data_IF_291526862801
#
_entry.id   IF_291526862801
#
_cell.length_a   1.000
_cell.length_b   1.000
_cell.length_c   1.000
_cell.angle_alpha   90.00
_cell.angle_beta   90.00
_cell.angle_gamma   90.00
#
_symmetry.space_group_name_H-M   'P 1'
#
loop_
_entity.id
_entity.type
_entity.pdbx_description
1 polymer ?
#
# COMPACT_ATOMS: atom_id res chain seq x y z
N UNK A 1 -18.73 -14.77 -4.31
CA UNK A 1 -17.74 -13.56 -4.73
C UNK A 1 -15.93 -14.12 -4.42
N UNK A 2 -14.84 -13.83 -4.58
CA UNK A 2 -13.40 -14.54 -4.87
C UNK A 2 -13.09 -13.88 -3.44
N UNK A 3 -12.98 -15.07 -2.50
CA UNK A 3 -12.42 -14.47 -0.98
C UNK A 3 -10.69 -14.53 -1.72
N UNK A 4 -9.91 -13.46 -1.50
CA UNK A 4 -8.12 -13.67 -1.62
C UNK A 4 -7.74 -13.83 -0.62
N UNK A 5 -7.92 -13.45 0.62
CA UNK A 5 -7.33 -13.99 1.66
C UNK A 5 -7.90 -14.88 2.98
N UNK A 6 -8.76 -15.23 2.49
CA UNK A 6 -9.02 -16.66 3.56
C UNK A 6 -8.11 -17.20 3.81
N UNK A 7 -7.64 -18.12 2.79
CA UNK A 7 -6.20 -18.99 3.26
C UNK A 7 -5.31 -18.11 3.48
N UNK A 8 -4.73 -16.87 3.65
CA UNK A 8 -3.86 -16.26 4.88
C UNK A 8 -3.93 -16.09 5.66
N UNK A 9 -5.24 -16.11 6.56
CA UNK A 9 -5.72 -15.90 8.11
C UNK A 9 -4.76 -15.85 9.01
N UNK A 10 -3.64 -17.14 9.03
CA UNK A 10 -2.40 -17.49 9.81
C UNK A 10 -1.19 -16.99 9.42
N UNK A 11 -1.15 -15.98 8.55
CA UNK A 11 0.01 -15.20 7.61
C UNK A 11 0.01 -14.07 8.63
N UNK A 12 1.48 -13.25 9.03
CA UNK A 12 1.57 -12.21 8.77
C UNK A 12 1.49 -11.16 7.81
N UNK A 13 0.90 -9.94 7.89
CA UNK A 13 0.73 -9.13 6.33
C UNK A 13 2.02 -8.37 5.72
N UNK A 14 3.23 -8.64 6.52
CA UNK A 14 4.68 -8.90 5.61
C UNK A 14 5.03 -10.35 4.91
N UNK A 15 3.80 -11.45 5.99
CA UNK A 15 4.16 -12.43 4.73
C UNK A 15 3.12 -12.51 3.81
N UNK A 16 2.42 -11.80 3.02
CA UNK A 16 1.55 -11.62 1.96
C UNK A 16 1.59 -10.70 0.86
N UNK A 17 1.65 -11.32 -0.55
CA UNK A 17 1.58 -10.09 -1.46
C UNK A 17 0.11 -10.11 -2.63
N UNK A 18 -0.16 -8.55 -1.91
CA UNK A 18 -1.25 -8.15 -2.49
C UNK A 18 -1.07 -6.96 -3.66
N UNK A 19 -2.40 -6.68 -4.54
CA UNK A 19 -2.39 -5.97 -5.25
C UNK A 19 -2.23 -4.12 -4.48
N UNK A 20 -2.08 -3.27 -4.95
CA UNK A 20 -2.60 -1.64 -4.32
C UNK A 20 -2.63 -0.89 -5.53
N UNK A 21 -3.88 -0.06 -5.37
CA UNK A 21 -4.17 0.92 -6.12
C UNK A 21 -3.64 2.29 -5.92
N UNK A 22 -3.02 2.68 -6.73
CA UNK A 22 -2.06 4.23 -6.60
C UNK A 22 -3.37 4.88 -7.35
N UNK A 23 -3.28 6.28 -6.56
CA UNK A 23 -3.86 7.32 -6.84
C UNK A 23 -5.56 6.79 -6.76
N UNK A 24 -6.14 5.86 -6.18
CA UNK A 24 -6.95 4.68 -6.33
C UNK A 24 -8.38 5.27 -6.31
N UNK A 25 -8.91 6.76 -5.68
CA UNK A 25 -10.11 7.33 -5.80
C UNK A 25 -10.19 8.07 -7.35
N UNK A 26 -9.03 8.09 -8.23
CA UNK A 26 -9.19 8.91 -9.32
C UNK A 26 -9.35 8.23 -10.77
N UNK A 27 -11.11 7.56 -10.78
CA UNK A 27 -11.76 7.52 -11.67
C UNK A 27 -13.00 8.11 -11.81
N UNK A 28 -13.66 7.45 -13.48
CA UNK A 28 -14.96 7.90 -14.17
C UNK A 28 -14.36 8.95 -14.90
N UNK A 29 -15.68 10.46 -15.25
CA UNK A 29 -15.02 10.85 -16.23
C UNK A 29 -14.23 11.76 -16.03
N UNK A 30 -12.99 12.39 -16.67
CA UNK A 30 -11.72 13.26 -16.50
C UNK A 30 -11.03 12.70 -17.69
N UNK A 31 -9.91 13.38 -17.74
CA UNK A 31 -9.24 13.80 -18.98
C UNK A 31 -8.17 12.56 -18.96
N UNK A 32 -8.00 11.83 -19.81
CA UNK A 32 -6.77 10.77 -19.68
C UNK A 32 -5.89 10.96 -19.41
N UNK A 33 -4.66 11.85 -19.06
CA UNK A 33 -3.48 12.29 -18.53
C UNK A 33 -4.16 12.25 -16.80
N UNK A 34 -5.11 12.23 -16.26
CA UNK A 34 -5.45 12.12 -14.62
C UNK A 34 -6.05 10.86 -14.31
N UNK A 35 -6.75 10.36 -15.21
CA UNK A 35 -7.31 8.73 -14.69
C UNK A 35 -6.74 7.98 -14.30
N UNK A 36 -6.83 7.53 -13.55
CA UNK A 36 -5.77 6.50 -12.62
C UNK A 36 -6.63 5.15 -13.06
N UNK A 37 -7.90 5.11 -12.82
CA UNK A 37 -8.73 3.75 -12.04
C UNK A 37 -9.71 4.06 -13.03
N UNK A 38 -10.52 2.50 -13.41
CA UNK A 38 -11.87 2.61 -13.92
C UNK A 38 -12.56 2.07 -13.39
N UNK A 39 -12.40 1.37 -12.06
CA UNK A 39 -13.25 0.91 -11.28
C UNK A 39 -13.40 1.87 -9.56
N UNK A 40 -14.24 2.00 -9.21
CA UNK A 40 -14.80 2.08 -7.99
C UNK A 40 -14.08 1.65 -6.99
N UNK A 41 -14.09 2.15 -5.70
CA UNK A 41 -13.57 1.42 -4.35
C UNK A 41 -14.05 -0.27 -4.31
N UNK A 42 -15.11 0.09 -4.12
CA UNK A 42 -16.13 -1.59 -4.55
C UNK A 42 -15.41 -2.55 -5.15
N UNK A 43 -15.25 -1.92 -7.05
CA UNK A 43 -15.21 -2.74 -8.06
C UNK A 43 -13.17 -3.00 -7.55
N UNK A 44 -12.76 -1.65 -7.78
CA UNK A 44 -10.94 -2.52 -7.48
C UNK A 44 -10.70 -3.65 -6.32
N UNK A 45 -11.94 -3.53 -4.74
CA UNK A 45 -11.61 -4.67 -4.29
C UNK A 45 -12.38 -5.95 -4.38
N UNK A 46 -13.05 -6.00 -5.43
CA UNK A 46 -13.77 -6.69 -6.08
C UNK A 46 -12.50 -7.53 -7.13
N UNK A 47 -12.18 -6.61 -7.21
CA UNK A 47 -10.91 -6.98 -8.55
C UNK A 47 -9.68 -7.93 -7.60
N UNK A 48 -9.47 -7.41 -6.16
CA UNK A 48 -8.50 -8.16 -5.46
C UNK A 48 -7.52 -6.89 -4.52
N UNK A 49 -7.77 -5.41 -5.32
CA UNK A 49 -7.00 -4.29 -4.23
C UNK A 49 -7.12 -4.58 -2.87
N UNK A 50 -6.03 -4.80 -1.97
CA UNK A 50 -6.42 -4.26 -0.62
C UNK A 50 -5.21 -3.41 0.28
N UNK A 51 -4.56 -2.20 -0.90
CA UNK A 51 -4.16 -1.09 -0.62
C UNK A 51 -4.60 -0.28 -1.64
N UNK A 52 -4.71 0.75 -0.79
CA UNK A 52 -5.40 2.11 -1.76
C UNK A 52 -4.89 3.48 -1.34
N UNK A 53 -3.63 4.20 -2.84
CA UNK A 53 -3.63 5.26 -2.31
C UNK A 53 -4.89 6.48 -2.84
N UNK A 54 -4.95 7.13 -1.65
CA UNK A 54 -6.08 8.39 -1.78
C UNK A 54 -5.34 9.78 -1.60
N UNK A 55 -5.58 10.53 -2.09
CA UNK A 55 -5.48 12.13 -1.81
C UNK A 55 -6.71 12.71 -1.98
N UNK A 56 -7.07 13.21 -0.96
CA UNK A 56 -8.22 14.14 -0.68
C UNK A 56 -8.35 15.46 -0.56
N UNK A 57 -9.07 16.27 -1.33
CA UNK A 57 -9.33 17.67 -0.79
C UNK A 57 -10.67 18.08 -0.87
N UNK A 58 -11.28 19.18 -0.08
CA UNK A 58 -11.90 19.75 -0.67
C UNK A 58 -12.53 20.58 -1.76
N UNK A 59 -13.14 20.15 -2.61
CA UNK A 59 -14.11 20.76 -3.62
C UNK A 59 -15.47 21.92 -3.06
N UNK A 60 -15.57 22.84 -3.71
CA UNK A 60 -16.63 23.62 -3.69
C UNK A 60 -17.98 23.03 -4.97
N UNK A 61 -18.87 22.61 -4.29
CA UNK A 61 -20.05 22.62 -5.42
C UNK A 61 -21.04 24.12 -6.33
N UNK A 62 -21.38 24.03 -6.96
CA UNK A 62 -22.39 24.97 -7.92
C UNK A 62 -23.19 25.38 -6.98
N UNK A 63 -23.81 24.69 -6.05
CA UNK A 63 -24.55 25.65 -4.97
C UNK A 63 -24.15 26.12 -4.05
N UNK A 64 -22.50 26.24 -3.92
CA UNK A 64 -22.27 27.24 -2.68
C UNK A 64 -21.51 25.85 -1.82
N UNK A 65 -22.10 24.84 -1.60
CA UNK A 65 -21.74 23.83 -0.84
C UNK A 65 -20.17 22.89 -0.91
N UNK A 66 -19.73 22.05 0.06
CA UNK A 66 -18.72 21.68 -0.20
C UNK A 66 -18.54 19.93 -0.01
N UNK A 67 -17.72 19.38 -1.05
CA UNK A 67 -17.28 17.86 -0.92
C UNK A 67 -16.36 17.50 -0.49
N UNK A 68 -15.93 16.28 -0.08
CA UNK A 68 -14.53 16.09 0.15
C UNK A 68 -14.42 15.00 -1.22
N UNK A 69 -13.28 15.55 -2.24
CA UNK A 69 -12.93 14.13 -3.22
C UNK A 69 -11.41 13.79 -3.33
N UNK A 70 -11.76 12.73 -4.24
CA UNK A 70 -10.08 12.33 -4.85
C UNK A 70 -9.60 13.73 -5.56
N UNK A 71 -8.27 13.79 -6.19
CA UNK A 71 -7.55 14.74 -6.71
C UNK A 71 -6.46 14.47 -7.36
N UNK A 72 -6.26 14.37 -8.33
CA UNK A 72 -4.83 14.16 -9.03
C UNK A 72 -4.06 15.68 -9.46
N UNK A 73 -3.13 16.24 -9.55
CA UNK A 73 -2.39 16.92 -10.12
C UNK A 73 -1.20 17.01 -11.40
N UNK A 74 -1.53 17.26 -12.52
CA UNK A 74 0.04 17.27 -12.93
C UNK A 74 0.49 17.99 -12.27
N UNK A 75 2.14 17.57 -12.58
CA UNK A 75 3.90 17.86 -11.93
C UNK A 75 3.60 19.43 -12.02
N UNK A 76 3.85 20.57 -11.65
CA UNK A 76 4.21 21.92 -11.55
C UNK A 76 2.75 22.65 -11.76
N UNK A 77 1.84 22.07 -10.80
CA UNK A 77 0.71 23.04 -11.07
C UNK A 77 0.10 23.22 -9.47
N UNK A 78 0.71 23.86 -8.04
CA UNK A 78 -0.01 24.23 -7.21
C UNK A 78 -0.70 25.34 -7.30
N UNK A 79 -1.59 25.73 -7.43
CA UNK A 79 -2.39 27.31 -7.14
C UNK A 79 -3.09 27.55 -5.85
N UNK A 80 -1.87 27.37 -5.13
CA UNK A 80 -2.41 28.04 -3.65
C UNK A 80 -3.49 28.94 -3.81
N UNK A 81 -4.42 29.12 -4.45
CA UNK A 81 -5.53 30.11 -3.51
C UNK A 81 -5.97 30.02 -2.01
N UNK A 82 -5.93 31.11 -1.38
CA UNK A 82 -6.19 30.70 0.19
C UNK A 82 -5.62 30.44 1.12
N UNK A 83 -3.98 30.77 1.45
CA UNK A 83 -3.24 31.00 2.50
C UNK A 83 -4.68 31.53 4.11
N UNK A 84 -5.20 30.72 5.09
CA UNK A 84 -5.50 31.72 5.56
C UNK A 84 -6.64 30.89 6.65
N UNK A 85 -7.07 29.82 6.26
CA UNK A 85 -8.13 29.31 7.32
C UNK A 85 -7.37 28.47 8.21
N UNK A 86 -8.44 29.22 9.51
CA UNK A 86 -8.15 27.90 11.01
C UNK A 86 -9.14 27.02 10.68
N UNK A 87 -8.42 25.84 11.76
CA UNK A 87 -9.25 24.32 12.01
C UNK A 87 -10.74 24.31 11.70
N UNK A 88 -11.26 24.14 11.10
CA UNK A 88 -13.23 23.61 11.32
C UNK A 88 -13.83 25.24 10.43
N UNK A 89 -13.28 25.81 9.63
CA UNK A 89 -14.02 26.71 8.56
C UNK A 89 -13.77 26.12 7.36
N UNK A 90 -15.09 25.80 6.86
CA UNK A 90 -15.37 25.08 5.53
C UNK A 90 -14.75 26.11 4.06
N UNK A 91 -13.67 27.15 3.92
CA UNK A 91 -13.65 27.91 3.04
C UNK A 91 -12.38 27.75 2.55
N UNK A 92 -11.25 26.46 2.76
CA UNK A 92 -10.09 26.36 2.17
C UNK A 92 -10.62 25.59 1.04
N UNK A 93 -11.19 25.88 -0.41
CA UNK A 93 -11.55 24.35 -1.39
C UNK A 93 -10.05 24.98 -2.32
N UNK A 94 -9.70 23.43 -2.94
CA UNK A 94 -9.11 23.41 -3.83
C UNK A 94 -9.21 23.43 -5.25
N UNK A 95 -8.70 24.50 -6.31
CA UNK A 95 -8.89 24.31 -7.50
C UNK A 95 -7.94 23.33 -8.24
N UNK A 96 -8.09 22.14 -8.49
CA UNK A 96 -7.25 21.50 -9.58
C UNK A 96 -7.37 22.54 -10.63
N UNK A 97 -6.04 22.63 -11.16
CA UNK A 97 -5.89 24.05 -12.29
C UNK A 97 -6.29 23.11 -13.04
N UNK A 98 -5.54 23.85 -14.58
CA UNK A 98 -6.06 23.41 -15.69
C UNK A 98 -5.29 21.68 -15.96
N UNK A 99 -4.21 21.41 -15.69
CA UNK A 99 -3.93 20.08 -15.97
C UNK A 99 -3.89 19.04 -14.55
N UNK A 100 -4.83 19.48 -13.84
CA UNK A 100 -5.32 18.46 -12.50
C UNK A 100 -6.93 17.64 -13.29
N UNK A 101 -7.26 16.89 -11.93
CA UNK A 101 -8.62 16.74 -12.16
C UNK A 101 -8.93 16.16 -10.74
N UNK A 102 -10.67 15.91 -10.77
CA UNK A 102 -11.22 15.40 -9.43
C UNK A 102 -11.78 13.63 -9.81
N UNK A 103 -11.49 12.98 -8.67
CA UNK A 103 -12.69 11.53 -8.78
C UNK A 103 -14.16 11.56 -8.78
N UNK A 104 -14.44 11.05 -9.39
CA UNK A 104 -16.14 10.88 -9.30
C UNK A 104 -17.12 11.39 -8.11
N UNK A 105 -16.59 10.39 -7.02
CA UNK A 105 -17.18 10.12 -6.47
C UNK A 105 -16.80 10.90 -5.39
N UNK A 106 -17.17 11.05 -3.76
CA UNK A 106 -16.94 11.91 -2.37
C UNK A 106 -16.11 10.75 -1.80
N UNK A 107 -15.66 11.51 -0.54
CA UNK A 107 -15.28 10.58 0.48
C UNK A 107 -16.12 9.61 0.80
N UNK A 108 -17.40 10.21 1.69
CA UNK A 108 -18.31 9.48 2.32
C UNK A 108 -18.67 8.74 0.79
N UNK A 109 -18.74 8.21 0.00
CA UNK A 109 -19.08 7.18 -1.13
C UNK A 109 -18.19 5.79 -1.01
N UNK A 110 -16.72 6.74 -0.81
CA UNK A 110 -15.43 6.12 -1.71
C UNK A 110 -15.91 5.60 0.45
N UNK A 111 -15.80 5.79 1.11
CA UNK A 111 -15.33 5.31 2.48
C UNK A 111 -17.03 3.80 2.82
N UNK A 112 -18.02 4.43 2.58
CA UNK A 112 -19.21 3.84 2.44
C UNK A 112 -18.81 2.47 1.55
N UNK A 113 -18.61 2.29 0.37
CA UNK A 113 -17.77 1.15 -0.29
C UNK A 113 -17.16 0.57 0.34
N UNK A 114 -15.98 0.90 1.06
CA UNK A 114 -14.88 0.20 1.90
C UNK A 114 -15.74 -0.66 2.86
N UNK A 115 -16.35 -0.10 3.82
CA UNK A 115 -17.33 -0.52 4.90
C UNK A 115 -18.07 -1.88 4.53
N UNK A 116 -19.07 -1.38 3.32
CA UNK A 116 -19.60 -2.18 2.63
C UNK A 116 -19.14 -3.70 1.95
N UNK A 117 -18.03 -3.69 1.68
CA UNK A 117 -17.22 -4.20 1.30
C UNK A 117 -16.50 -5.07 2.03
N UNK A 118 -16.36 -4.79 3.04
CA UNK A 118 -15.95 -5.72 4.10
C UNK A 118 -16.63 -6.48 5.09
N UNK A 119 -18.16 -5.84 5.00
CA UNK A 119 -18.85 -6.16 5.77
C UNK A 119 -19.24 -7.49 5.04
N UNK A 120 -19.51 -7.32 3.55
CA UNK A 120 -19.90 -8.30 2.02
C UNK A 120 -18.88 -9.61 2.60
N UNK A 121 -17.62 -9.19 3.25
CA UNK A 121 -16.27 -10.14 2.63
C UNK A 121 -15.65 -10.01 4.15
N UNK A 122 -16.34 -11.43 5.21
CA UNK A 122 -15.42 -10.61 6.59
C UNK A 122 -14.12 -11.41 7.02
N UNK A 123 -13.86 -11.93 5.59
CA UNK A 123 -12.36 -12.87 5.71
C UNK A 123 -11.22 -11.89 4.82
N UNK A 124 -11.51 -10.33 4.56
CA UNK A 124 -10.82 -9.31 4.07
C UNK A 124 -10.92 -8.35 4.78
N UNK A 125 -9.60 -7.51 4.44
CA UNK A 125 -9.16 -6.51 4.78
C UNK A 125 -9.32 -5.37 3.65
N UNK A 126 -9.22 -3.85 3.99
CA UNK A 126 -9.12 -2.63 2.83
C UNK A 126 -8.05 -2.04 3.76
N UNK A 127 -6.82 -1.48 3.38
CA UNK A 127 -6.13 -0.05 3.66
C UNK A 127 -6.26 1.02 2.82
N UNK A 128 -6.58 2.37 3.30
CA UNK A 128 -6.77 3.26 3.16
C UNK A 128 -5.77 4.18 3.34
N UNK A 129 -4.93 4.40 2.75
CA UNK A 129 -3.67 5.56 2.65
C UNK A 129 -3.87 6.76 2.27
N UNK A 130 -3.85 7.66 3.27
CA UNK A 130 -4.12 9.07 3.17
C UNK A 130 -2.93 9.80 2.87
N UNK A 131 -2.29 10.37 2.01
CA UNK A 131 -1.68 10.75 1.57
C UNK A 131 -1.82 12.61 0.87
N UNK A 132 -1.12 13.33 1.08
CA UNK A 132 -0.85 14.40 0.61
C UNK A 132 -2.97 15.38 0.48
N UNK A 133 -2.77 15.00 1.98
CA UNK A 133 -4.59 15.60 2.06
C UNK A 133 -4.69 16.91 2.46
N UNK A 134 -5.75 17.28 1.84
CA UNK A 134 -6.51 18.88 2.21
C UNK A 134 -7.22 18.96 3.12
N UNK A 135 -7.08 19.78 4.29
CA UNK A 135 -8.10 19.73 5.26
C UNK A 135 -8.20 18.28 6.67
N UNK A 136 -7.10 17.79 6.22
CA UNK A 136 -6.78 16.48 7.10
C UNK A 136 -7.81 16.15 8.28
N UNK A 137 -8.38 17.41 9.01
CA UNK A 137 -8.67 16.83 10.05
C UNK A 137 -10.71 16.63 9.44
N UNK A 138 -11.02 17.18 8.80
CA UNK A 138 -12.28 16.78 8.35
C UNK A 138 -12.05 15.35 7.05
N UNK A 139 -11.21 15.03 7.09
CA UNK A 139 -11.07 13.86 6.14
C UNK A 139 -10.86 12.85 7.50
N UNK A 140 -10.24 12.76 8.34
CA UNK A 140 -10.04 11.99 9.48
C UNK A 140 -11.10 11.71 10.12
N UNK A 141 -11.73 13.26 10.26
CA UNK A 141 -13.13 13.05 11.05
C UNK A 141 -14.53 12.49 10.41
N UNK A 142 -14.31 12.32 9.32
CA UNK A 142 -14.99 11.85 7.90
C UNK A 142 -14.96 10.00 7.83
N UNK A 143 -13.50 9.69 8.02
CA UNK A 143 -13.62 8.58 7.70
C UNK A 143 -13.73 8.08 9.52
N UNK A 144 -13.82 8.58 10.65
CA UNK A 144 -14.06 8.25 11.82
C UNK A 144 -16.09 7.72 11.87
N UNK A 145 -16.46 8.72 10.96
CA UNK A 145 -17.93 8.81 11.38
C UNK A 145 -18.55 7.98 10.25
N UNK A 146 -17.78 7.32 9.28
CA UNK A 146 -18.18 6.84 8.03
C UNK A 146 -18.30 5.35 8.29
N UNK A 147 -16.98 4.89 8.70
CA UNK A 147 -16.25 3.89 9.00
C UNK A 147 -16.72 3.20 10.38
N UNK A 148 -17.15 3.78 11.54
CA UNK A 148 -17.31 3.09 12.69
C UNK A 148 -16.89 2.00 13.50
N UNK A 149 -17.57 1.36 13.64
CA UNK A 149 -17.06 -0.11 14.14
C UNK A 149 -16.44 -1.23 12.77
N UNK A 150 -16.74 -0.95 11.88
CA UNK A 150 -15.80 -1.80 10.74
C UNK A 150 -14.37 -0.91 10.84
N UNK A 151 -14.01 0.10 11.06
CA UNK A 151 -12.61 0.66 11.19
C UNK A 151 -12.13 0.36 12.08
N UNK A 152 -10.45 -0.71 11.65
CA UNK A 152 -9.89 -1.25 12.76
C UNK A 152 -9.40 -0.06 13.21
N UNK A 153 -9.77 -0.55 15.10
CA UNK A 153 -9.03 0.47 16.41
C UNK A 153 -9.32 -0.24 17.10
N UNK A 154 -7.89 -0.03 17.86
CA UNK A 154 -7.17 -0.70 19.25
C UNK A 154 -7.60 -0.39 20.39
N UNK A 155 -8.72 0.38 20.83
CA UNK A 155 -9.52 0.89 22.23
C UNK A 155 -10.20 -0.13 22.69
N UNK A 156 -10.10 -1.39 22.09
CA UNK A 156 -10.04 -3.00 22.58
C UNK A 156 -9.30 -3.86 23.28
N UNK A 157 -7.91 -3.13 23.18
CA UNK A 157 -6.74 -4.12 23.49
C UNK A 157 -5.61 -3.33 24.35
N UNK A 158 -6.17 -2.90 24.94
CA UNK A 158 -4.94 -2.44 26.14
C UNK A 158 -3.51 -1.83 25.93
N UNK A 159 -3.47 -0.33 25.19
CA UNK A 159 -2.21 0.27 25.53
C UNK A 159 -0.90 0.21 24.78
N UNK A 160 -0.91 -1.02 23.94
CA UNK A 160 -0.28 -1.25 23.41
C UNK A 160 -0.11 -0.58 21.95
N UNK A 161 1.41 0.27 21.58
CA UNK A 161 1.28 0.49 19.61
C UNK A 161 1.43 -0.89 18.85
N UNK A 162 0.56 -0.38 17.41
CA UNK A 162 -0.19 -0.99 16.82
C UNK A 162 1.29 -1.35 15.25
N UNK A 163 1.75 -2.24 15.45
CA UNK A 163 2.92 -2.43 14.18
C UNK A 163 1.77 -3.53 13.57
N UNK A 164 1.24 -2.45 11.99
CA UNK A 164 1.03 -3.24 11.70
C UNK A 164 1.28 -4.58 10.15
N UNK A 165 2.92 -4.31 10.27
CA UNK A 165 3.39 -5.30 9.47
C UNK A 165 3.32 -6.73 9.82
N UNK A 166 3.36 -7.24 10.77
CA UNK A 166 3.77 -8.36 11.84
C UNK A 166 1.83 -8.74 12.47
N UNK A 167 1.16 -8.28 12.24
CA UNK A 167 -0.05 -8.13 12.64
C UNK A 167 -0.88 -9.57 11.76
N UNK A 168 -1.35 -10.47 11.70
CA UNK A 168 -1.90 -11.52 11.37
C UNK A 168 -3.04 -10.99 9.91
N UNK A 169 -3.22 -11.37 9.16
CA UNK A 169 -4.56 -10.85 8.25
C UNK A 169 -5.74 -11.15 8.85
N UNK A 170 -5.72 -12.45 9.77
CA UNK A 170 -7.22 -12.61 10.22
C UNK A 170 -7.28 -11.61 11.36
N UNK A 171 -6.44 -10.92 12.20
CA UNK A 171 -6.82 -9.97 13.01
C UNK A 171 -6.92 -8.32 12.09
N UNK A 172 -6.99 -8.59 11.04
CA UNK A 172 -7.22 -7.44 10.52
C UNK A 172 -8.49 -7.73 9.48
N UNK A 173 -8.98 -8.87 9.55
CA UNK A 173 -10.25 -9.31 8.74
C UNK A 173 -12.00 -8.60 9.09
N UNK A 174 -12.66 -8.10 8.17
CA UNK A 174 -13.85 -7.01 7.95
C UNK A 174 -13.30 -6.28 8.53
N UNK A 175 -12.20 -5.59 8.60
CA UNK A 175 -11.70 -4.09 9.03
C UNK A 175 -11.48 -3.30 7.74
N UNK A 176 -11.60 -2.13 7.54
CA UNK A 176 -10.84 -0.89 7.27
C UNK A 176 -10.14 -0.07 7.63
N UNK A 177 -8.72 0.09 7.29
CA UNK A 177 -7.67 0.42 8.04
C UNK A 177 -7.50 1.92 7.32
N UNK A 178 -7.30 3.15 7.76
CA UNK A 178 -6.81 4.28 7.70
C UNK A 178 -5.27 4.16 7.73
N UNK A 179 -4.57 5.03 7.12
CA UNK A 179 -3.02 5.21 7.23
C UNK A 179 -3.26 7.02 6.87
N UNK A 180 -2.32 7.68 7.87
CA UNK A 180 -2.11 9.24 7.53
C UNK A 180 -0.50 9.41 7.75
N UNK A 181 -0.38 10.39 7.47
CA UNK A 181 1.10 11.04 7.45
C UNK A 181 0.91 11.12 9.28
N UNK A 182 2.00 10.89 9.76
CA UNK A 182 2.79 11.18 11.12
C UNK A 182 3.30 12.89 11.15
N UNK A 183 3.33 13.18 10.40
CA UNK A 183 3.44 14.42 10.85
C UNK A 183 1.99 15.53 10.80
N UNK A 184 1.56 15.01 9.92
CA UNK A 184 0.01 15.56 9.40
C UNK A 184 -0.95 15.17 10.86
N UNK A 185 -0.85 14.15 11.14
CA UNK A 185 -1.63 13.61 12.55
C UNK A 185 -1.11 14.55 13.38
N UNK A 186 0.16 14.79 13.65
CA UNK A 186 0.81 15.46 14.58
C UNK A 186 0.28 17.00 14.72
N UNK A 187 -0.02 17.29 13.82
CA UNK A 187 -0.36 18.81 13.77
C UNK A 187 -2.19 19.00 13.96
N UNK A 188 -2.84 17.99 14.31
CA UNK A 188 -3.81 18.04 14.83
C UNK A 188 -4.24 17.90 16.51
N UNK A 189 -2.80 17.71 16.42
CA UNK A 189 -2.97 17.99 18.03
C UNK A 189 -3.34 16.72 19.12
N UNK A 190 -3.25 16.77 20.50
CA UNK A 190 -3.23 15.78 21.27
C UNK A 190 -4.45 15.18 21.57
N UNK A 191 -5.40 16.24 21.50
CA UNK A 191 -6.90 15.83 21.48
C UNK A 191 -8.00 16.96 20.86
N UNK A 192 -8.24 16.80 19.77
CA UNK A 192 -9.53 17.48 19.53
C UNK A 192 -10.69 16.86 20.11
N UNK A 193 -11.17 17.52 21.12
CA UNK A 193 -12.45 17.46 21.65
C UNK A 193 -12.86 15.64 22.46
N UNK A 194 -11.98 15.51 23.21
CA UNK A 194 -12.08 13.94 24.19
C UNK A 194 -12.41 12.88 23.45
N UNK A 195 -12.26 12.73 22.27
CA UNK A 195 -11.95 11.51 21.00
C UNK A 195 -10.84 11.40 20.83
N UNK A 196 -10.22 10.15 21.47
CA UNK A 196 -8.75 9.52 20.68
C UNK A 196 -9.37 8.80 19.73
N UNK A 197 -8.60 9.43 18.42
CA UNK A 197 -8.87 8.95 16.85
C UNK A 197 -8.12 7.96 16.90
N UNK A 198 -9.40 6.97 17.57
CA UNK A 198 -9.05 5.57 17.41
C UNK A 198 -9.43 5.08 16.34
N UNK A 199 -8.27 4.07 15.50
CA UNK A 199 -8.26 3.55 14.61
C UNK A 199 -7.74 4.82 13.32
N UNK A 200 -7.37 5.87 13.66
CA UNK A 200 -6.42 6.60 12.65
C UNK A 200 -4.98 6.23 12.82
N UNK A 201 -4.08 5.51 12.42
CA UNK A 201 -3.27 4.38 12.33
C UNK A 201 -1.79 5.85 11.23
N UNK A 202 -0.93 5.37 11.47
CA UNK A 202 0.32 5.96 10.93
C UNK A 202 0.96 5.33 9.41
N UNK A 203 1.28 5.77 8.53
CA UNK A 203 2.29 4.99 7.30
C UNK A 203 3.62 5.74 7.96
N UNK A 204 5.05 4.79 7.70
CA UNK A 204 6.14 5.26 7.57
C UNK A 204 7.46 4.39 6.17
N UNK A 205 7.41 5.73 5.48
CA UNK A 205 8.37 5.29 4.44
C UNK A 205 9.84 5.02 4.88
N UNK A 206 10.21 3.70 4.69
CA UNK A 206 11.99 3.27 4.66
C UNK A 206 12.90 3.73 3.64
N UNK A 207 12.40 4.45 2.51
CA UNK A 207 12.69 4.13 1.34
C UNK A 207 14.06 5.80 1.50
N UNK A 208 15.15 5.54 1.86
CA UNK A 208 15.83 7.22 1.92
C UNK A 208 16.44 7.60 0.51
N UNK A 209 15.89 8.55 0.16
CA UNK A 209 16.28 9.26 -1.33
C UNK A 209 17.50 9.82 -1.79
N UNK A 210 18.21 10.24 0.17
CA UNK A 210 19.88 10.69 0.02
C UNK A 210 20.53 9.83 -0.46
N UNK A 211 20.84 8.71 0.57
CA UNK A 211 21.43 7.68 0.72
C UNK A 211 21.00 6.43 -0.14
N UNK A 212 19.91 6.03 -0.56
CA UNK A 212 19.05 5.26 -1.49
C UNK A 212 19.22 3.61 -0.39
N UNK A 213 19.53 3.77 0.64
CA UNK A 213 19.50 3.30 2.05
C UNK A 213 18.06 2.90 2.08
N UNK A 214 17.81 1.95 3.57
CA UNK A 214 16.57 1.96 4.25
C UNK A 214 16.79 2.91 5.34
N UNK A 215 16.15 3.74 5.83
CA UNK A 215 15.84 3.93 7.02
C UNK A 215 15.89 3.60 8.29
N UNK A 216 15.90 3.50 9.49
CA UNK A 216 15.77 2.38 10.51
C UNK A 216 14.30 2.15 10.78
N UNK A 217 13.74 0.66 10.70
CA UNK A 217 12.43 0.23 11.39
C UNK A 217 12.03 0.73 12.67
N UNK A 218 11.35 0.88 12.68
CA UNK A 218 10.69 1.19 14.54
C UNK A 218 9.82 0.16 14.82
N UNK A 219 9.89 -1.22 15.91
CA UNK A 219 9.37 -1.99 16.18
C UNK A 219 7.78 -2.06 16.76
N UNK A 220 7.80 -0.68 17.64
CA UNK A 220 6.94 0.15 17.92
C UNK A 220 6.17 1.00 17.37
N UNK A 221 6.24 1.18 15.74
CA UNK A 221 5.62 2.11 15.07
C UNK A 221 4.49 2.08 15.25
N UNK A 222 3.42 3.08 15.33
CA UNK A 222 2.31 2.70 15.30
C UNK A 222 1.50 2.64 14.12
N UNK A 223 1.15 1.95 13.32
CA UNK A 223 1.12 1.72 11.94
C UNK A 223 1.70 1.07 11.04
N UNK A 224 1.71 1.26 9.78
CA UNK A 224 2.31 0.62 8.37
C UNK A 224 3.86 1.03 8.22
N UNK A 225 5.13 0.28 7.92
CA UNK A 225 6.25 1.02 7.55
C UNK A 225 6.60 -0.05 6.35
N UNK A 226 6.61 0.43 5.26
CA UNK A 226 7.19 0.08 4.07
C UNK A 226 8.48 0.45 3.52
N UNK A 227 9.05 -0.21 2.38
CA UNK A 227 10.35 -0.03 2.01
C UNK A 227 10.04 0.41 0.31
N UNK A 228 10.01 1.10 -0.26
CA UNK A 228 9.50 1.03 -1.86
C UNK A 228 9.75 2.98 -1.99
N UNK A 229 9.52 3.35 -3.82
CA UNK A 229 9.02 4.51 -3.47
C UNK A 229 8.79 4.51 -5.23
N UNK A 230 7.77 5.73 -5.56
CA UNK A 230 7.22 5.81 -6.39
C UNK A 230 8.20 6.33 -7.69
N UNK A 231 8.22 5.72 -9.09
CA UNK A 231 9.20 6.18 -9.75
C UNK A 231 8.13 7.03 -10.93
N UNK A 232 8.69 8.43 -10.90
CA UNK A 232 8.29 9.50 -12.08
C UNK A 232 8.89 9.51 -13.17
N UNK A 233 8.03 8.47 -14.43
CA UNK A 233 8.91 8.42 -15.97
C UNK A 233 7.87 7.48 -16.60
N UNK A 234 7.93 7.97 -17.66
CA UNK A 234 6.87 7.99 -19.08
C UNK A 234 7.28 6.58 -19.41
N UNK A 235 8.72 6.04 -19.46
CA UNK A 235 9.54 5.00 -20.25
C UNK A 235 9.33 3.70 -18.55
N UNK A 236 8.78 2.41 -19.53
CA UNK A 236 8.33 1.15 -18.77
C UNK A 236 10.03 0.71 -18.77
N UNK A 237 10.95 0.81 -19.53
CA UNK A 237 12.45 0.24 -19.22
C UNK A 237 13.24 1.24 -18.09
N UNK A 238 12.87 2.30 -18.11
CA UNK A 238 13.51 3.24 -17.03
C UNK A 238 12.66 2.47 -15.26
N UNK A 239 11.29 2.39 -15.29
CA UNK A 239 10.54 2.22 -14.33
C UNK A 239 11.28 0.56 -13.35
N UNK A 240 10.97 -0.27 -14.92
CA UNK A 240 11.95 -1.63 -14.21
C UNK A 240 13.03 -1.45 -13.77
N UNK A 241 13.97 -0.74 -14.34
CA UNK A 241 15.21 -0.48 -13.85
C UNK A 241 15.50 0.24 -12.56
N UNK A 242 14.46 1.24 -11.83
CA UNK A 242 14.45 1.75 -10.66
C UNK A 242 13.34 0.90 -9.91
N UNK A 243 12.51 0.12 -9.89
CA UNK A 243 11.68 -0.88 -9.46
C UNK A 243 13.31 -1.98 -8.87
N UNK A 244 13.59 -2.45 -10.43
CA UNK A 244 14.80 -3.50 -9.75
C UNK A 244 16.07 -3.02 -8.69
N UNK A 245 16.17 -2.33 -8.95
CA UNK A 245 17.41 -1.51 -7.85
C UNK A 245 16.98 -1.45 -6.82
N UNK A 246 15.77 -0.56 -6.44
CA UNK A 246 15.05 -0.47 -5.67
C UNK A 246 14.31 -1.76 -4.59
N UNK A 247 13.72 -2.82 -5.11
CA UNK A 247 13.66 -4.11 -4.49
C UNK A 247 14.82 -4.71 -4.37
N UNK A 248 16.36 -4.75 -5.04
CA UNK A 248 17.39 -5.24 -4.63
C UNK A 248 17.94 -4.31 -3.56
N UNK A 249 17.79 -2.92 -3.52
CA UNK A 249 18.32 -2.50 -2.14
C UNK A 249 17.85 -2.40 -0.23
N UNK A 250 16.45 -2.99 -1.21
CA UNK A 250 15.47 -3.52 0.21
C UNK A 250 16.05 -4.59 1.50
N UNK A 251 17.28 -5.37 1.01
CA UNK A 251 17.87 -6.21 1.65
C UNK A 251 18.58 -5.51 2.90
N UNK A 252 18.40 -4.43 2.99
CA UNK A 252 19.07 -3.46 4.12
C UNK A 252 18.17 -3.40 4.91
N UNK A 253 16.65 -3.19 4.59
CA UNK A 253 15.62 -3.17 5.40
C UNK A 253 15.26 -3.99 6.85
N UNK A 254 15.07 -4.04 7.85
CA UNK A 254 14.18 -4.91 8.57
C UNK A 254 13.72 -5.56 8.19
N UNK A 255 13.54 -7.09 8.39
CA UNK A 255 12.64 -8.52 7.99
C UNK A 255 11.38 -8.17 8.21
N UNK A 256 11.08 -6.88 9.07
CA UNK A 256 9.97 -7.23 9.67
C UNK A 256 8.97 -6.33 8.36
N UNK A 257 9.87 -5.16 7.69
CA UNK A 257 9.75 -4.19 6.79
C UNK A 257 8.65 -4.84 5.71
N UNK A 258 7.58 -4.31 5.17
CA UNK A 258 6.98 -4.38 3.90
C UNK A 258 7.72 -4.07 2.81
N UNK A 259 7.83 -4.71 1.31
CA UNK A 259 8.54 -3.87 0.56
C UNK A 259 7.56 -3.33 -0.40
N UNK A 260 7.52 -2.14 -1.08
CA UNK A 260 6.52 -1.58 -1.87
C UNK A 260 6.67 -1.72 -3.43
N UNK A 261 6.47 -2.17 -4.29
CA UNK A 261 6.82 -2.00 -5.76
C UNK A 261 5.76 -1.20 -6.30
N UNK A 262 6.30 0.03 -7.38
CA UNK A 262 5.36 0.38 -8.34
C UNK A 262 5.51 -0.02 -9.65
N UNK A 263 4.31 -0.71 -10.22
CA UNK A 263 4.05 -1.13 -11.90
C UNK A 263 3.25 0.27 -12.01
N UNK A 264 3.55 1.33 -12.61
CA UNK A 264 2.94 2.46 -12.55
C UNK A 264 3.68 3.44 -13.47
N UNK A 265 3.55 3.84 -14.82
CA UNK A 265 4.32 5.02 -15.40
C UNK A 265 3.24 6.32 -15.62
N UNK A 266 4.11 7.42 -15.10
CA UNK A 266 3.64 8.71 -15.71
C UNK A 266 4.37 9.60 -16.15
N UNK A 267 3.39 10.67 -17.11
CA UNK A 267 3.98 11.13 -18.01
C UNK A 267 2.95 12.46 -18.64
N UNK A 268 2.71 13.64 -19.32
CA UNK A 268 2.14 14.45 -18.76
C UNK A 268 1.10 15.00 -20.71
N UNK A 269 1.83 14.19 -21.30
CA UNK A 269 1.00 14.75 -22.71
C UNK A 269 0.68 13.26 -23.53
N UNK A 270 0.79 11.78 -22.78
CA UNK A 270 0.08 10.74 -22.69
C UNK A 270 -1.04 9.88 -22.13
N UNK A 271 -2.23 9.27 -22.55
CA UNK A 271 -2.95 8.47 -21.89
C UNK A 271 -2.54 7.78 -20.59
N UNK A 272 -2.70 7.76 -19.75
CA UNK A 272 -2.35 7.25 -18.56
C UNK A 272 -2.95 5.62 -18.79
N UNK A 273 -3.90 5.41 -19.37
CA UNK A 273 -4.54 4.32 -19.93
C UNK A 273 -3.62 3.30 -21.04
N UNK A 274 -3.47 4.13 -21.61
CA UNK A 274 -2.05 3.51 -22.92
C UNK A 274 -1.29 2.74 -22.37
N UNK A 275 -0.33 3.60 -21.66
CA UNK A 275 1.02 3.04 -21.17
C UNK A 275 0.50 2.16 -19.99
N UNK A 276 -0.46 2.20 -19.46
CA UNK A 276 -0.84 1.20 -18.37
C UNK A 276 -1.03 -0.34 -19.25
N UNK A 277 -1.98 -0.02 -20.37
CA UNK A 277 -1.95 -1.60 -21.28
C UNK A 277 -0.93 -1.81 -21.71
N UNK A 278 0.32 -0.81 -22.65
CA UNK A 278 1.52 -0.97 -22.64
C UNK A 278 2.62 -1.87 -21.30
N UNK A 279 2.29 -1.71 -20.12
CA UNK A 279 2.83 -2.19 -18.86
C UNK A 279 2.04 -3.45 -18.96
N UNK A 280 1.19 -3.97 -19.09
CA UNK A 280 0.28 -5.26 -19.36
C UNK A 280 0.42 -5.80 -20.10
N UNK A 281 1.55 -6.12 -20.93
CA UNK A 281 1.85 -6.99 -22.06
C UNK A 281 1.81 -7.85 -21.67
N UNK A 282 2.44 -8.78 -22.16
CA UNK A 282 2.94 -9.63 -21.91
C UNK A 282 4.21 -10.08 -21.56
N UNK A 283 5.09 -9.41 -22.23
CA UNK A 283 6.66 -9.30 -22.12
C UNK A 283 7.05 -8.25 -20.92
N UNK A 284 5.74 -7.14 -20.51
CA UNK A 284 6.03 -6.40 -19.50
C UNK A 284 5.37 -7.08 -18.21
N UNK A 285 4.95 -7.66 -18.13
CA UNK A 285 4.51 -8.67 -17.26
C UNK A 285 5.14 -9.53 -17.02
N UNK A 286 6.02 -10.40 -17.68
CA UNK A 286 7.05 -10.94 -17.44
C UNK A 286 8.01 -10.33 -16.67
N UNK A 287 8.66 -9.07 -17.16
CA UNK A 287 9.54 -7.88 -16.57
C UNK A 287 9.34 -7.75 -15.31
N UNK A 288 7.74 -7.54 -14.68
CA UNK A 288 7.47 -7.35 -13.39
C UNK A 288 7.57 -8.43 -12.66
N UNK A 289 7.49 -9.79 -12.81
CA UNK A 289 7.48 -11.20 -11.88
C UNK A 289 8.85 -10.78 -12.07
N UNK A 290 9.99 -11.09 -13.17
CA UNK A 290 11.33 -10.97 -13.02
C UNK A 290 11.87 -10.00 -12.00
N UNK A 291 11.63 -8.77 -12.13
CA UNK A 291 12.01 -7.88 -10.81
C UNK A 291 11.60 -8.28 -9.58
N UNK A 292 10.60 -8.82 -9.45
CA UNK A 292 9.92 -9.14 -7.91
C UNK A 292 10.50 -10.45 -7.81
N UNK A 293 10.82 -11.25 -8.16
CA UNK A 293 11.54 -12.47 -7.87
C UNK A 293 12.83 -12.46 -7.53
N UNK A 294 13.83 -11.61 -8.84
CA UNK A 294 15.16 -10.94 -8.35
C UNK A 294 15.55 -10.16 -6.77
N UNK A 295 14.38 -9.52 -6.05
CA UNK A 295 14.24 -8.74 -5.53
C UNK A 295 14.24 -10.19 -4.15
N UNK A 296 12.90 -10.76 -4.42
CA UNK A 296 12.24 -11.77 -3.41
C UNK A 296 14.17 -12.64 -2.72
N UNK A 297 14.68 -12.86 -3.93
CA UNK A 297 15.67 -13.87 -4.29
C UNK A 297 16.94 -13.06 -3.27
N UNK A 298 16.94 -11.64 -3.63
CA UNK A 298 18.56 -11.24 -2.82
C UNK A 298 17.76 -11.24 -1.82
N UNK A 299 16.48 -11.11 -1.09
CA UNK A 299 16.19 -10.51 0.28
C UNK A 299 16.67 -11.66 0.98
N UNK A 300 16.16 -12.77 0.66
CA UNK A 300 15.98 -14.31 0.97
C UNK A 300 17.66 -14.59 1.39
N UNK A 301 18.68 -14.67 0.20
CA UNK A 301 19.91 -14.82 0.14
C UNK A 301 20.83 -14.10 1.18
N UNK A 302 20.78 -12.82 1.46
CA UNK A 302 20.91 -11.92 2.29
C UNK A 302 20.52 -12.43 4.34
N UNK A 303 19.48 -12.85 3.88
CA UNK A 303 18.69 -13.52 5.40
C UNK A 303 19.28 -14.75 5.68
N UNK A 304 19.34 -15.75 4.69
CA UNK A 304 20.16 -16.99 4.48
C UNK A 304 21.32 -16.80 4.76
N UNK A 305 22.47 -15.60 4.53
CA UNK A 305 23.57 -15.53 4.83
C UNK A 305 24.07 -15.13 5.97
N UNK A 306 22.91 -13.86 6.71
CA UNK A 306 23.08 -13.35 7.90
C UNK A 306 23.17 -14.20 9.04
N UNK A 307 22.42 -15.56 9.52
CA UNK A 307 21.98 -16.78 9.79
C UNK A 307 22.99 -17.48 9.36
N UNK A 308 24.28 -18.23 10.53
CA UNK A 308 25.12 -18.91 10.39
C UNK A 308 24.54 -20.00 9.65
N UNK A 309 25.50 -20.94 8.65
CA UNK A 309 25.04 -21.70 8.19
C UNK A 309 25.28 -22.62 9.68
N UNK A 310 25.83 -22.75 10.57
CA UNK A 310 26.11 -23.34 11.87
C UNK A 310 25.05 -23.35 12.86
N UNK A 311 23.90 -22.34 12.61
CA UNK A 311 22.67 -22.23 13.25
C UNK A 311 21.62 -23.35 12.56
N UNK A 312 21.92 -23.12 11.36
CA UNK A 312 20.32 -24.19 10.16
C UNK A 312 21.01 -25.32 10.55
N UNK A 313 22.45 -25.65 10.94
CA UNK A 313 23.03 -27.49 10.53
C UNK A 313 23.00 -27.82 12.00
N UNK A 314 22.89 -27.28 13.76
CA UNK A 314 22.65 -27.38 14.58
C UNK A 314 21.19 -27.98 14.92
N UNK A 315 20.68 -27.03 14.69
CA UNK A 315 18.68 -27.40 15.23
C UNK A 315 18.44 -28.11 14.20
N UNK A 316 18.27 -29.94 14.42
CA UNK A 316 17.21 -30.65 13.99
C UNK A 316 16.30 -30.00 13.21
N UNK A 317 15.85 -30.56 12.13
CA UNK A 317 14.02 -30.02 11.55
C UNK A 317 13.22 -29.75 12.21
N UNK A 318 12.82 -29.35 13.27
CA UNK A 318 11.95 -29.21 14.21
C UNK A 318 12.39 -27.55 14.52
N UNK A 319 13.13 -27.12 14.35
CA UNK A 319 13.33 -24.89 14.11
C UNK A 319 13.19 -24.94 12.94
N UNK A 320 13.67 -25.40 11.68
CA UNK A 320 13.96 -25.67 10.64
C UNK A 320 12.15 -25.10 10.22
N UNK A 321 11.06 -25.79 10.48
CA UNK A 321 9.24 -25.53 10.34
C UNK A 321 9.14 -24.54 11.33
N UNK A 322 9.60 -24.42 12.52
CA UNK A 322 9.52 -23.58 13.05
C UNK A 322 9.68 -21.90 13.01
N UNK A 323 10.73 -22.05 12.05
CA UNK A 323 11.40 -20.50 11.73
C UNK A 323 11.34 -20.20 9.53
N UNK A 324 10.30 -21.46 9.50
CA UNK A 324 9.96 -20.93 7.86
C UNK A 324 9.48 -19.14 7.62
N UNK A 325 9.03 -19.12 8.59
CA UNK A 325 8.02 -17.70 8.57
C UNK A 325 9.01 -16.32 8.44
N UNK A 326 10.23 -16.70 9.68
CA UNK A 326 11.11 -15.78 9.67
C UNK A 326 12.42 -15.37 8.79
N UNK A 327 12.19 -16.06 7.44
CA UNK A 327 12.86 -16.14 6.54
C UNK A 327 12.31 -15.46 5.88
N UNK A 328 11.06 -14.74 5.66
CA UNK A 328 10.21 -14.62 4.11
C UNK A 328 9.38 -12.67 4.64
N UNK A 329 10.21 -12.21 5.45
CA UNK A 329 9.75 -11.42 6.16
C UNK A 329 9.97 -10.02 5.35
N UNK A 330 10.80 -9.60 4.80
CA UNK A 330 11.19 -8.70 3.39
C UNK A 330 10.83 -9.34 1.97
N UNK A 331 9.79 -8.53 1.70
CA UNK A 331 9.28 -8.93 0.13
C UNK A 331 8.53 -8.07 -0.50
N UNK A 332 8.72 -7.42 -2.00
CA UNK A 332 7.74 -6.45 -2.59
C UNK A 332 6.07 -6.92 -1.75
N UNK A 333 5.93 -7.22 -1.14
CA UNK A 333 4.47 -7.23 -0.61
C UNK A 333 3.62 -6.26 -1.15
N UNK A 334 3.58 -5.37 -1.60
CA UNK A 334 2.75 -4.55 -1.96
C UNK A 334 2.68 -3.97 -3.91
N UNK A 335 2.13 -4.25 -4.41
CA UNK A 335 2.28 -3.78 -6.03
C UNK A 335 1.63 -2.98 -6.14
N UNK A 336 1.65 -1.71 -6.43
CA UNK A 336 0.35 -0.30 -6.73
C UNK A 336 0.43 -0.69 -7.82
N UNK A 337 -0.49 -0.50 -8.71
CA UNK A 337 -1.18 -0.43 -10.10
C UNK A 337 -1.81 0.85 -10.75
N UNK A 338 -1.51 0.90 -11.90
CA UNK A 338 -3.29 1.85 -12.50
C UNK A 338 -4.04 0.74 -12.84
N UNK A 339 -5.37 1.25 -13.30
CA UNK A 339 -6.47 0.34 -14.12
C UNK A 339 -6.76 -0.66 -13.49
N UNK A 340 -6.58 -0.97 -11.89
CA UNK A 340 -6.96 -2.21 -11.58
C UNK A 340 -7.94 -2.80 -11.73
N UNK A 341 -7.71 -4.43 -12.21
CA UNK A 341 -8.65 -5.22 -12.62
C UNK A 341 -8.18 -6.64 -11.94
N UNK A 342 -9.66 -7.64 -12.45
CA UNK A 342 -8.96 -9.39 -11.79
C UNK A 342 -7.99 -9.69 -11.96
N UNK A 343 -7.98 -9.22 -13.88
CA UNK A 343 -6.46 -10.24 -14.52
C UNK A 343 -5.43 -9.44 -13.41
N UNK A 344 -5.08 -8.57 -13.36
CA UNK A 344 -3.70 -7.81 -13.21
C UNK A 344 -3.89 -8.46 -11.59
N UNK A 345 -4.88 -8.48 -10.50
CA UNK A 345 -4.85 -8.77 -9.33
C UNK A 345 -4.66 -9.84 -9.10
N UNK A 346 -4.71 -10.87 -10.07
CA UNK A 346 -4.75 -12.48 -9.86
C UNK A 346 -3.10 -12.56 -10.15
N UNK A 347 -2.63 -11.75 -11.42
CA UNK A 347 -0.85 -12.01 -11.25
C UNK A 347 -0.41 -11.82 -10.26
N UNK A 348 -1.10 -10.91 -9.46
CA UNK A 348 -0.12 -10.20 -8.17
C UNK A 348 -0.09 -11.02 -7.35
N UNK A 349 -1.47 -11.69 -7.05
CA UNK A 349 -1.93 -12.59 -6.34
C UNK A 349 -0.90 -13.99 -6.23
N UNK A 350 -1.05 -14.26 -7.69
CA UNK A 350 -0.04 -15.61 -7.52
C UNK A 350 1.50 -15.38 -7.79
N UNK A 351 1.72 -13.85 -7.21
CA UNK A 351 3.53 -13.48 -6.41
C UNK A 351 3.39 -14.82 -5.22
N UNK A 352 2.10 -14.90 -4.05
CA UNK A 352 2.89 -15.74 -3.22
C UNK A 352 2.73 -17.15 -3.57
N UNK A 353 2.46 -17.60 -4.43
CA UNK A 353 2.54 -19.34 -4.62
C UNK A 353 4.27 -19.25 -5.66
N UNK A 354 4.30 -18.28 -6.22
CA UNK A 354 5.98 -18.43 -6.42
C UNK A 354 6.79 -17.99 -5.51
N UNK A 355 7.01 -17.47 -4.50
CA UNK A 355 7.08 -17.20 -3.40
C UNK A 355 7.52 -18.54 -2.80
N UNK A 356 6.50 -19.27 -2.25
CA UNK A 356 6.53 -20.79 -1.65
C UNK A 356 7.27 -21.39 -2.41
N UNK A 357 7.40 -21.35 -3.57
CA UNK A 357 8.37 -22.91 -4.31
C UNK A 357 9.73 -22.10 -4.11
N UNK A 358 9.58 -20.34 -4.23
CA UNK A 358 11.27 -20.44 -4.44
C UNK A 358 11.73 -20.49 -2.94
N UNK A 359 11.35 -20.34 -2.02
CA UNK A 359 11.48 -20.55 -0.35
C UNK A 359 11.92 -22.13 -0.28
N UNK A 360 10.55 -22.93 -0.87
CA UNK A 360 11.14 -24.47 -1.08
C UNK A 360 12.16 -24.92 -1.86
N UNK A 361 12.60 -24.54 -2.95
CA UNK A 361 13.54 -24.69 -4.04
C UNK A 361 15.04 -24.44 -3.45
N UNK A 362 15.39 -23.21 -2.28
CA UNK A 362 16.38 -22.55 -1.98
C UNK A 362 16.63 -23.46 -0.24
N UNK A 363 15.98 -23.99 0.09
CA UNK A 363 15.93 -24.42 1.21
C UNK A 363 16.46 -25.91 0.57
N UNK A 364 15.53 -26.33 -0.31
CA UNK A 364 16.38 -27.74 -0.96
C UNK A 364 17.86 -27.99 -0.99
N UNK A 365 18.03 -26.90 -1.93
CA UNK A 365 19.59 -26.49 -2.39
C UNK A 365 20.61 -26.55 -1.10
N UNK A 366 20.08 -25.89 0.13
CA UNK A 366 20.92 -25.68 1.23
C UNK A 366 20.88 -27.01 1.89
N UNK A 367 19.62 -27.60 1.64
CA UNK A 367 19.67 -29.05 2.51
C UNK A 367 20.70 -30.33 1.92
N UNK A 368 20.49 -30.37 0.30
CA UNK A 368 21.89 -30.93 -0.13
C UNK A 368 23.73 -30.61 -0.31
N UNK A 369 23.37 -29.32 -0.27
CA UNK A 369 25.08 -28.46 0.60
C UNK A 369 25.46 -29.51 2.00
N UNK A 370 24.21 -30.09 2.57
CA UNK A 370 24.69 -30.49 4.19
C UNK A 370 24.74 -32.02 4.06
N UNK A 371 24.36 -32.54 3.07
CA UNK A 371 24.09 -34.02 2.77
C UNK A 371 25.77 -34.73 2.07
N UNK A 372 26.17 -33.29 1.59
CA UNK A 372 27.39 -33.43 0.46
C UNK A 372 28.53 -32.87 1.35
N UNK A 373 28.79 -32.72 2.84
CA UNK A 373 29.76 -32.80 3.81
C UNK A 373 29.82 -33.53 4.78
#
# INVERSE_FOLDING_TARGET
MTAFLSHYANKQLNQIVFPGSHDAGIYGQGKSNVITQSLDIAGQANAGVRFFDMRIATVKRSDGSFDQKSYHLAKGVIDNKHKGARPGEAQSHQNVGHLGGWGQDTLTDMLTQAKTYVAANPSEFLILKFSKCYNLKDVVDTCVRVLGDTQFNHNTSGGAKINLNTRTVGSLAGKVITLFDPKELEKLGPVINGQIYSGCLSFGELFDKETGASRQYQKDFHGLQYFGKFSSTDDIKKNTKKQAKQMGSGVTCDRDAMGMMYWTTTGMLASIKDRNDKMWSGVNVQALRDVWEAGYKKAMMNQLGALSFKDLYRSNSHLYVANKNRWTSFTPNIVMIDFADYQKCVTIYNLNRVRNEMLETLMQQSGHAIEGL
#
